data_IF_484534554967
#
_entry.id   IF_484534554967
#
_cell.length_a   1.000
_cell.length_b   1.000
_cell.length_c   1.000
_cell.angle_alpha   90.00
_cell.angle_beta   90.00
_cell.angle_gamma   90.00
#
_symmetry.space_group_name_H-M   'P 1'
#
loop_
_entity.id
_entity.type
_entity.pdbx_description
1 polymer ?
#
# COMPACT_ATOMS: atom_id res chain seq x y z
N UNK A 1 -22.99 1.19 64.96
CA UNK A 1 -21.61 1.68 65.20
C UNK A 1 -20.82 0.68 64.07
N UNK A 2 -21.17 1.08 62.61
CA UNK A 2 -20.61 2.27 62.12
C UNK A 2 -19.61 2.42 61.50
N UNK A 3 -19.65 2.73 59.62
CA UNK A 3 -20.25 3.44 59.29
C UNK A 3 -20.12 3.47 57.47
N UNK A 4 -20.66 3.24 56.43
CA UNK A 4 -21.87 3.07 55.85
C UNK A 4 -22.44 2.97 54.71
N UNK A 5 -23.37 2.91 54.01
CA UNK A 5 -24.42 3.44 52.53
C UNK A 5 -23.25 2.23 51.68
N UNK A 6 -24.11 1.64 51.16
CA UNK A 6 -24.84 0.98 50.27
C UNK A 6 -25.85 1.92 48.76
N UNK A 7 -26.41 1.87 48.34
CA UNK A 7 -26.94 0.69 47.54
C UNK A 7 -26.78 0.94 46.18
N UNK A 8 -27.68 -0.43 45.06
CA UNK A 8 -28.10 -0.06 43.62
C UNK A 8 -29.07 1.11 44.04
N UNK A 9 -29.76 1.58 42.46
CA UNK A 9 -30.49 1.77 41.78
C UNK A 9 -30.59 1.32 40.21
N UNK A 10 -31.70 1.04 40.19
CA UNK A 10 -31.98 0.09 38.27
C UNK A 10 -32.99 1.10 37.97
N UNK A 11 -33.08 1.43 36.38
CA UNK A 11 -34.41 1.28 35.84
C UNK A 11 -35.34 2.62 35.92
N UNK A 12 -35.28 3.48 34.72
CA UNK A 12 -36.78 4.20 34.04
C UNK A 12 -36.58 4.20 32.43
N UNK A 13 -37.50 3.41 32.29
CA UNK A 13 -38.48 3.67 31.31
C UNK A 13 -39.75 4.30 31.18
N UNK A 14 -39.59 5.43 30.58
CA UNK A 14 -40.98 5.54 29.90
C UNK A 14 -41.04 6.36 28.67
N UNK A 15 -42.54 6.07 28.05
CA UNK A 15 -42.70 6.61 26.79
C UNK A 15 -43.36 8.37 26.98
N UNK A 16 -43.13 8.55 25.80
CA UNK A 16 -44.50 9.83 25.76
C UNK A 16 -44.42 10.04 24.15
N UNK A 17 -45.84 10.27 23.77
CA UNK A 17 -46.24 10.18 22.26
C UNK A 17 -47.40 10.76 22.10
N UNK A 18 -47.40 11.61 20.81
CA UNK A 18 -48.55 12.19 19.87
C UNK A 18 -48.70 13.83 20.05
N UNK A 19 -48.19 14.22 18.80
CA UNK A 19 -49.46 15.65 17.91
C UNK A 19 -49.10 16.85 18.61
N UNK A 20 -48.39 17.68 17.69
CA UNK A 20 -49.76 18.27 16.15
C UNK A 20 -49.14 18.51 14.95
N UNK A 21 -50.06 18.89 14.34
CA UNK A 21 -50.04 19.71 12.54
C UNK A 21 -49.70 21.19 12.41
N UNK A 22 -49.13 21.63 11.52
CA UNK A 22 -49.58 23.19 10.92
C UNK A 22 -49.51 22.90 9.99
N UNK A 23 -50.16 23.07 8.65
CA UNK A 23 -50.65 23.27 7.46
C UNK A 23 -50.02 24.07 6.19
N UNK A 24 -49.39 23.40 5.38
CA UNK A 24 -49.50 23.79 4.11
C UNK A 24 -49.57 25.49 3.39
N UNK A 25 -48.60 25.50 2.67
CA UNK A 25 -49.31 26.25 1.34
C UNK A 25 -47.89 27.08 0.80
N UNK A 26 -47.34 26.62 -0.31
CA UNK A 26 -47.20 27.70 -1.41
C UNK A 26 -47.62 26.31 -2.91
N UNK A 27 -48.10 27.27 -4.12
CA UNK A 27 -48.60 26.43 -5.05
C UNK A 27 -48.08 27.36 -6.17
N UNK A 28 -47.53 26.82 -7.08
CA UNK A 28 -47.10 27.08 -8.64
C UNK A 28 -46.50 25.98 -9.30
N UNK A 29 -47.49 25.24 -10.67
CA UNK A 29 -48.14 25.10 -11.50
C UNK A 29 -47.10 24.53 -12.57
N UNK A 30 -46.99 23.35 -13.27
CA UNK A 30 -47.22 23.11 -14.49
C UNK A 30 -47.95 23.48 -15.28
N UNK A 31 -47.10 23.98 -17.07
CA UNK A 31 -48.33 23.17 -17.80
C UNK A 31 -47.61 22.38 -18.72
N UNK A 32 -47.99 22.01 -19.94
CA UNK A 32 -48.96 20.98 -20.12
C UNK A 32 -49.13 20.25 -20.79
N UNK A 33 -49.83 19.01 -21.00
CA UNK A 33 -49.33 17.87 -22.27
C UNK A 33 -50.43 18.06 -23.03
N UNK A 34 -50.03 17.68 -24.41
CA UNK A 34 -50.61 17.56 -25.16
C UNK A 34 -50.80 16.24 -26.40
N UNK A 35 -51.29 15.02 -26.13
CA UNK A 35 -51.47 14.13 -26.84
C UNK A 35 -52.39 14.24 -27.96
N UNK A 36 -51.15 12.86 -29.50
CA UNK A 36 -52.23 12.92 -29.93
C UNK A 36 -52.08 11.62 -30.94
N UNK A 37 -52.63 10.76 -31.31
CA UNK A 37 -52.65 9.22 -31.46
C UNK A 37 -51.55 9.02 -33.07
N UNK A 38 -51.45 7.69 -32.97
CA UNK A 38 -50.74 6.45 -34.09
C UNK A 38 -50.99 7.20 -35.43
N UNK A 39 -49.91 6.73 -35.94
CA UNK A 39 -49.80 5.22 -36.85
C UNK A 39 -48.57 4.88 -37.38
N UNK A 40 -48.48 2.94 -37.27
CA UNK A 40 -48.03 2.32 -38.29
C UNK A 40 -46.93 2.31 -38.86
N UNK A 41 -46.32 1.08 -38.79
CA UNK A 41 -44.97 1.16 -39.67
C UNK A 41 -44.73 1.42 -41.39
N UNK A 42 -43.69 1.28 -41.64
CA UNK A 42 -42.88 0.64 -42.66
C UNK A 42 -41.07 1.11 -42.49
N UNK A 43 -40.85 -0.32 -43.23
CA UNK A 43 -39.39 -0.07 -43.70
C UNK A 43 -38.72 0.80 -44.63
N UNK A 44 -37.43 1.46 -44.96
CA UNK A 44 -36.87 0.68 -46.14
C UNK A 44 -35.25 1.48 -45.72
N UNK A 45 -33.78 0.78 -46.20
CA UNK A 45 -32.89 1.28 -46.54
C UNK A 45 -32.96 2.19 -47.22
N UNK A 46 -31.32 3.12 -47.17
CA UNK A 46 -30.45 3.76 -48.10
C UNK A 46 -29.24 4.16 -47.64
N UNK A 47 -28.45 3.17 -47.73
CA UNK A 47 -27.01 4.25 -47.98
C UNK A 47 -26.85 4.93 -49.39
N UNK A 48 -25.88 5.98 -49.08
CA UNK A 48 -25.04 6.36 -50.51
C UNK A 48 -23.91 7.22 -49.92
N UNK A 49 -23.08 6.55 -49.92
CA UNK A 49 -21.49 7.38 -50.46
C UNK A 49 -21.63 8.59 -51.52
N UNK A 50 -21.05 9.67 -50.74
CA UNK A 50 -20.34 10.87 -51.94
C UNK A 50 -19.35 11.37 -50.97
N UNK A 51 -17.89 10.41 -51.53
CA UNK A 51 -16.37 11.11 -51.12
C UNK A 51 -16.24 12.80 -51.28
N UNK A 52 -15.95 13.31 -50.73
CA UNK A 52 -16.01 14.73 -51.24
C UNK A 52 -14.83 15.77 -50.52
N UNK A 53 -13.59 16.06 -51.64
CA UNK A 53 -12.50 16.75 -50.38
C UNK A 53 -12.48 18.41 -50.82
N UNK A 54 -12.76 18.94 -50.04
CA UNK A 54 -12.17 20.24 -49.93
C UNK A 54 -11.57 20.98 -48.94
N UNK A 55 -10.15 21.45 -48.81
CA UNK A 55 -9.24 21.39 -47.51
C UNK A 55 -9.95 23.36 -47.47
N UNK A 56 -9.82 24.09 -46.81
CA UNK A 56 -9.86 25.00 -45.91
C UNK A 56 -9.47 25.06 -44.58
N UNK A 57 -8.25 25.85 -44.73
CA UNK A 57 -7.86 26.28 -43.76
C UNK A 57 -8.44 27.05 -42.73
N UNK A 58 -8.61 26.86 -41.49
CA UNK A 58 -8.81 28.15 -40.20
C UNK A 58 -8.57 27.48 -39.08
N UNK A 59 -7.86 28.52 -38.17
CA UNK A 59 -7.07 28.52 -37.12
C UNK A 59 -7.74 27.80 -36.19
N UNK A 60 -7.20 27.00 -35.40
CA UNK A 60 -7.93 25.80 -34.23
C UNK A 60 -7.96 26.81 -32.96
N UNK A 61 -9.03 27.57 -32.50
CA UNK A 61 -9.24 27.86 -31.48
C UNK A 61 -9.78 27.07 -30.61
N UNK A 62 -9.25 26.67 -29.11
CA UNK A 62 -9.22 26.08 -28.69
C UNK A 62 -10.53 26.07 -27.62
N UNK A 63 -11.51 25.75 -28.57
CA UNK A 63 -12.91 25.98 -27.31
C UNK A 63 -12.54 24.32 -26.56
N UNK A 64 -11.85 24.36 -25.50
CA UNK A 64 -11.87 23.35 -24.88
C UNK A 64 -12.99 23.56 -23.80
N UNK A 65 -14.14 22.62 -23.53
CA UNK A 65 -15.24 22.83 -23.55
C UNK A 65 -15.56 22.61 -22.14
N UNK A 66 -16.08 23.38 -21.62
CA UNK A 66 -16.24 24.16 -20.08
C UNK A 66 -16.45 22.26 -18.82
N UNK A 67 -17.04 21.46 -19.74
CA UNK A 67 -16.85 20.17 -19.25
C UNK A 67 -15.68 19.57 -18.56
N UNK A 68 -14.62 19.76 -19.62
CA UNK A 68 -13.59 19.29 -19.76
C UNK A 68 -12.82 19.37 -18.64
N UNK A 69 -12.81 20.90 -18.23
CA UNK A 69 -11.66 21.81 -17.35
C UNK A 69 -12.63 21.25 -15.89
N UNK A 70 -13.95 21.34 -16.01
CA UNK A 70 -14.77 20.57 -14.56
C UNK A 70 -14.28 18.99 -14.36
N UNK A 71 -13.69 18.35 -15.18
CA UNK A 71 -13.62 17.16 -15.44
C UNK A 71 -11.72 17.14 -14.88
N UNK A 72 -11.03 17.87 -15.42
CA UNK A 72 -9.71 17.87 -15.21
C UNK A 72 -9.68 18.39 -13.33
N UNK A 73 -10.56 19.27 -12.87
CA UNK A 73 -9.81 19.68 -11.40
C UNK A 73 -10.62 18.64 -10.07
N UNK A 74 -12.03 17.82 -10.70
CA UNK A 74 -12.32 16.41 -10.15
C UNK A 74 -11.39 15.66 -10.04
N UNK A 75 -10.35 15.22 -11.03
CA UNK A 75 -9.47 14.58 -10.99
C UNK A 75 -8.45 14.93 -10.14
N UNK A 76 -7.84 15.88 -9.88
CA UNK A 76 -6.83 16.84 -9.88
C UNK A 76 -6.85 16.55 -8.55
N UNK A 77 -8.30 16.60 -7.77
CA UNK A 77 -8.28 16.98 -6.51
C UNK A 77 -8.64 15.08 -5.63
N UNK A 78 -9.16 14.71 -6.95
CA UNK A 78 -8.99 13.07 -6.15
C UNK A 78 -7.98 12.57 -6.05
N UNK A 79 -6.72 12.55 -7.09
CA UNK A 79 -5.53 12.33 -7.08
C UNK A 79 -4.56 12.65 -6.09
N UNK A 80 -4.91 14.27 -5.24
CA UNK A 80 -4.67 14.50 -4.55
C UNK A 80 -4.63 13.56 -3.54
N UNK A 81 -6.14 13.41 -2.93
CA UNK A 81 -6.56 12.67 -1.91
C UNK A 81 -5.89 11.36 -1.92
N UNK A 82 -5.79 10.61 -3.11
CA UNK A 82 -4.76 9.27 -3.00
C UNK A 82 -3.32 9.19 -3.04
N UNK A 83 -2.72 10.68 -2.87
CA UNK A 83 -1.22 11.22 -2.38
C UNK A 83 -1.50 11.23 -1.27
N UNK A 84 -2.03 11.66 -0.23
CA UNK A 84 -2.34 11.62 1.30
C UNK A 84 -2.95 10.28 2.24
N UNK A 85 -3.32 9.47 1.55
CA UNK A 85 -3.57 7.95 1.92
C UNK A 85 -2.06 6.94 1.41
N UNK A 86 -1.18 6.49 3.18
CA UNK A 86 -0.05 6.06 3.02
C UNK A 86 -0.50 4.32 2.04
N UNK A 87 -1.80 4.26 2.04
CA UNK A 87 -2.32 2.55 1.69
C UNK A 87 -2.29 2.35 -0.01
N UNK A 88 -1.96 3.57 -0.52
CA UNK A 88 -2.02 3.70 -1.89
C UNK A 88 -0.11 3.49 -2.18
N UNK A 89 0.57 4.29 -1.59
CA UNK A 89 1.77 4.11 -1.49
C UNK A 89 2.21 2.29 -1.35
N UNK A 90 1.56 1.72 -0.80
CA UNK A 90 1.68 0.53 0.24
C UNK A 90 1.47 -0.50 -0.89
N UNK A 91 0.40 -0.57 -1.40
CA UNK A 91 0.03 -1.04 -2.53
C UNK A 91 0.62 -0.87 -3.88
N UNK A 92 1.21 0.74 -4.45
CA UNK A 92 2.11 0.46 -5.16
C UNK A 92 3.70 -0.33 -5.04
N UNK A 93 3.94 -0.61 -3.75
CA UNK A 93 5.15 -0.91 -3.40
C UNK A 93 4.71 -2.72 -3.48
N UNK A 94 3.61 -3.42 -3.33
CA UNK A 94 3.33 -4.37 -3.74
C UNK A 94 3.64 -4.91 -4.98
N UNK A 95 3.00 -4.21 -6.13
CA UNK A 95 2.89 -4.39 -7.34
C UNK A 95 4.12 -4.52 -7.85
N UNK A 96 4.74 -3.18 -7.36
CA UNK A 96 6.45 -2.99 -7.86
C UNK A 96 7.14 -4.41 -7.01
N UNK A 97 6.83 -4.47 -6.02
CA UNK A 97 8.06 -5.80 -5.47
C UNK A 97 7.69 -7.17 -6.14
N UNK A 98 6.36 -7.35 -6.04
CA UNK A 98 6.04 -8.89 -6.23
C UNK A 98 4.64 -9.20 -7.09
N UNK A 99 4.84 -8.24 -7.74
CA UNK A 99 3.40 -8.92 -9.33
C UNK A 99 4.22 -10.24 -9.66
N UNK A 100 5.00 -10.27 -10.28
CA UNK A 100 5.98 -11.10 -10.97
C UNK A 100 5.67 -12.44 -10.38
N UNK A 101 5.89 -12.34 -9.09
CA UNK A 101 5.37 -13.75 -8.27
C UNK A 101 4.43 -14.03 -8.13
N UNK A 102 3.28 -13.47 -8.83
CA UNK A 102 1.79 -13.45 -9.07
C UNK A 102 1.48 -13.67 -10.53
N UNK A 103 2.84 -13.58 -10.97
CA UNK A 103 1.93 -13.68 -12.51
C UNK A 103 1.57 -12.82 -13.12
N UNK A 104 1.40 -11.09 -12.43
CA UNK A 104 0.86 -10.16 -13.23
C UNK A 104 1.88 -9.30 -14.00
N UNK A 105 1.23 -8.37 -14.55
CA UNK A 105 1.86 -7.68 -15.60
C UNK A 105 2.22 -6.56 -14.78
N UNK A 106 2.99 -5.58 -14.75
CA UNK A 106 3.76 -4.33 -14.26
C UNK A 106 2.10 -3.43 -14.13
N UNK A 107 2.45 -2.76 -13.08
CA UNK A 107 1.63 -1.62 -13.02
C UNK A 107 2.06 -0.25 -12.67
N UNK A 108 1.71 0.52 -13.03
CA UNK A 108 2.44 1.76 -13.26
C UNK A 108 1.96 2.90 -12.59
N UNK A 109 1.97 4.24 -12.09
CA UNK A 109 1.87 4.94 -11.30
C UNK A 109 0.77 5.61 -12.08
N UNK A 110 0.41 5.88 -13.46
CA UNK A 110 -0.69 6.65 -13.92
C UNK A 110 -1.83 5.52 -14.07
N UNK A 111 -1.41 4.53 -14.01
CA UNK A 111 -2.12 3.62 -14.33
C UNK A 111 -3.38 3.23 -13.39
N UNK A 112 -2.37 3.31 -11.89
CA UNK A 112 -2.90 3.09 -10.09
C UNK A 112 -3.28 4.29 -10.17
N UNK A 113 -3.31 5.62 -10.10
CA UNK A 113 -4.15 6.52 -10.21
C UNK A 113 -5.44 6.63 -10.77
N UNK A 114 -5.69 6.24 -12.58
CA UNK A 114 -6.50 6.00 -13.24
C UNK A 114 -7.93 4.75 -12.48
N UNK A 115 -7.37 4.29 -12.13
CA UNK A 115 -8.22 3.09 -11.54
C UNK A 115 -8.92 3.25 -10.20
N UNK A 116 -8.67 4.29 -9.21
CA UNK A 116 -8.50 4.93 -7.89
C UNK A 116 -9.52 6.32 -8.40
N UNK A 117 -9.20 6.67 -9.44
CA UNK A 117 -10.28 8.19 -10.10
C UNK A 117 -11.24 8.17 -10.86
N UNK A 118 -10.65 6.97 -12.12
CA UNK A 118 -12.00 7.13 -13.04
C UNK A 118 -13.09 7.79 -13.39
N UNK A 119 -13.47 6.62 -12.16
CA UNK A 119 -15.19 6.05 -11.52
C UNK A 119 -16.06 7.57 -11.14
N UNK A 120 -14.88 8.90 -10.75
CA UNK A 120 -15.53 9.97 -10.66
C UNK A 120 -15.66 11.02 -11.48
N UNK A 121 -15.66 10.52 -12.67
CA UNK A 121 -16.22 11.13 -14.46
C UNK A 121 -16.93 10.01 -14.93
N UNK A 122 -16.34 8.74 -14.99
CA UNK A 122 -17.43 7.73 -15.66
C UNK A 122 -18.79 7.42 -14.97
N UNK A 123 -18.82 7.27 -13.64
CA UNK A 123 -19.94 6.73 -12.62
C UNK A 123 -19.75 5.14 -12.75
N UNK A 124 -18.45 4.59 -13.06
CA UNK A 124 -18.41 3.23 -13.35
C UNK A 124 -17.06 2.71 -12.62
N UNK A 125 -16.91 1.88 -12.20
CA UNK A 125 -15.78 1.43 -11.29
C UNK A 125 -15.03 0.91 -12.73
N UNK A 126 -13.45 1.12 -12.37
CA UNK A 126 -12.89 0.67 -13.24
C UNK A 126 -12.41 -0.60 -13.72
N UNK A 127 -12.48 -1.15 -15.11
CA UNK A 127 -12.06 -2.17 -15.39
C UNK A 127 -11.14 -3.12 -14.46
N UNK A 128 -9.96 -2.92 -14.89
CA UNK A 128 -8.53 -2.98 -14.50
C UNK A 128 -8.53 -3.36 -12.62
N UNK A 129 -9.29 -2.18 -11.63
CA UNK A 129 -9.48 -2.63 -10.64
C UNK A 129 -10.14 -3.34 -10.34
N UNK A 130 -11.40 -3.54 -11.29
CA UNK A 130 -12.16 -5.21 -10.84
C UNK A 130 -11.41 -6.44 -11.53
N UNK A 131 -10.88 -6.41 -11.92
CA UNK A 131 -9.99 -7.68 -12.65
C UNK A 131 -8.53 -7.65 -11.51
N UNK A 132 -7.98 -6.77 -10.94
CA UNK A 132 -6.75 -6.93 -10.12
C UNK A 132 -7.57 -7.64 -8.39
N UNK A 133 -8.81 -7.10 -8.25
CA UNK A 133 -9.64 -7.33 -7.14
C UNK A 133 -10.27 -9.28 -7.42
N UNK A 134 -10.27 -9.66 -8.69
CA UNK A 134 -10.88 -10.96 -8.92
C UNK A 134 -9.25 -11.49 -8.91
N UNK A 135 -8.35 -11.38 -9.25
CA UNK A 135 -6.81 -11.76 -9.59
C UNK A 135 -6.54 -12.39 -7.88
N UNK A 136 -6.14 -11.25 -7.30
CA UNK A 136 -5.98 -11.35 -5.92
C UNK A 136 -6.67 -12.65 -5.26
N UNK A 137 -8.58 -11.98 -5.25
CA UNK A 137 -9.37 -13.15 -4.62
C UNK A 137 -8.90 -14.61 -5.06
N UNK A 138 -9.25 -14.84 -6.54
CA UNK A 138 -8.52 -16.25 -6.84
C UNK A 138 -7.28 -17.09 -6.54
N UNK A 139 -6.11 -15.89 -6.41
CA UNK A 139 -4.94 -16.80 -5.48
C UNK A 139 -4.91 -16.83 -4.17
N UNK A 140 -6.21 -16.35 -3.59
CA UNK A 140 -6.52 -17.21 -2.29
C UNK A 140 -7.48 -18.45 -2.12
N UNK A 141 -8.66 -18.46 -1.72
CA UNK A 141 -9.33 -19.15 -1.48
C UNK A 141 -10.79 -19.14 -2.44
N UNK A 142 -10.56 -18.37 -2.76
CA UNK A 142 -11.89 -17.55 -4.08
C UNK A 142 -11.89 -17.89 -5.38
N UNK A 143 -11.35 -18.81 -5.63
CA UNK A 143 -11.30 -19.96 -6.96
C UNK A 143 -12.10 -19.61 -8.19
N UNK A 144 -13.63 -19.40 -7.75
CA UNK A 144 -14.67 -19.49 -8.16
C UNK A 144 -15.25 -17.67 -8.63
N UNK A 145 -14.07 -17.23 -7.76
CA UNK A 145 -14.84 -15.22 -8.39
C UNK A 145 -14.94 -15.22 -9.51
N UNK A 146 -16.03 -14.99 -10.14
CA UNK A 146 -16.23 -13.86 -11.67
C UNK A 146 -16.46 -12.52 -12.29
N UNK A 147 -16.56 -12.28 -12.73
CA UNK A 147 -16.97 -10.46 -13.16
C UNK A 147 -18.44 -10.10 -12.85
N UNK A 148 -19.00 -10.98 -12.81
CA UNK A 148 -20.58 -11.14 -12.68
C UNK A 148 -21.00 -11.38 -11.42
N UNK A 149 -20.22 -11.56 -10.20
CA UNK A 149 -20.10 -11.94 -9.07
C UNK A 149 -19.45 -11.51 -7.94
N UNK A 150 -18.81 -10.22 -8.73
CA UNK A 150 -17.31 -10.26 -7.94
C UNK A 150 -17.55 -9.25 -6.76
N UNK A 151 -18.33 -8.70 -6.77
CA UNK A 151 -18.78 -8.03 -5.34
C UNK A 151 -18.94 -8.88 -4.51
N UNK A 152 -19.59 -9.97 -4.53
CA UNK A 152 -20.16 -10.86 -4.04
C UNK A 152 -19.22 -11.69 -2.96
N UNK A 153 -18.27 -11.78 -4.07
CA UNK A 153 -17.25 -12.53 -3.43
C UNK A 153 -16.11 -11.67 -2.38
N UNK A 154 -15.78 -10.46 -3.08
CA UNK A 154 -15.20 -9.32 -1.95
C UNK A 154 -15.73 -8.92 -0.72
N UNK A 155 -17.03 -9.23 -0.81
CA UNK A 155 -18.03 -8.31 0.78
C UNK A 155 -17.83 -9.89 1.25
N UNK A 156 -17.35 -11.73 1.07
CA UNK A 156 -17.20 -12.56 1.50
C UNK A 156 -15.76 -12.68 2.29
N UNK A 157 -14.48 -11.73 1.57
CA UNK A 157 -13.35 -11.57 1.72
C UNK A 157 -13.96 -10.79 3.07
N UNK A 158 -13.87 -9.40 3.40
CA UNK A 158 -13.85 -8.54 3.97
C UNK A 158 -14.91 -9.57 5.00
N UNK A 159 -15.47 -9.94 5.10
CA UNK A 159 -16.28 -10.58 6.50
C UNK A 159 -15.56 -11.64 7.28
N UNK A 160 -14.04 -11.89 6.55
CA UNK A 160 -13.44 -12.80 7.16
C UNK A 160 -12.24 -12.51 7.61
N UNK A 161 -12.16 -10.92 7.40
CA UNK A 161 -11.10 -10.33 7.63
C UNK A 161 -11.34 -9.19 8.98
N UNK A 162 -11.07 -9.50 10.07
CA UNK A 162 -11.22 -8.57 11.02
C UNK A 162 -11.24 -7.06 11.49
N UNK A 163 -10.02 -6.34 10.59
CA UNK A 163 -9.20 -5.37 10.54
C UNK A 163 -10.34 -4.10 9.27
N UNK A 164 -11.36 -5.09 8.57
CA UNK A 164 -12.10 -5.01 7.71
C UNK A 164 -13.59 -4.68 7.77
N UNK A 165 -14.18 -4.43 9.20
CA UNK A 165 -15.29 -4.21 9.19
C UNK A 165 -16.68 -3.25 9.06
N UNK A 166 -15.50 -2.26 9.19
CA UNK A 166 -16.17 -0.88 8.85
C UNK A 166 -16.11 -0.90 6.74
N UNK A 167 -15.39 -1.34 6.18
CA UNK A 167 -15.07 -1.24 5.40
C UNK A 167 -16.30 -2.50 4.55
N UNK A 168 -16.34 -3.25 5.11
CA UNK A 168 -17.51 -4.38 4.86
C UNK A 168 -18.73 -4.14 4.71
N UNK A 169 -19.17 -3.34 5.79
CA UNK A 169 -20.59 -2.21 6.48
C UNK A 169 -20.70 -1.35 5.07
N UNK A 170 -19.55 -0.69 4.76
CA UNK A 170 -19.80 0.38 3.60
C UNK A 170 -20.41 -0.66 2.39
N UNK A 171 -19.66 -1.09 2.09
CA UNK A 171 -19.81 -2.27 0.62
C UNK A 171 -20.77 -3.24 0.89
N UNK A 172 -21.43 -3.69 2.12
CA UNK A 172 -22.26 -4.15 2.03
C UNK A 172 -24.20 -2.64 2.12
N UNK A 173 -23.85 -1.69 2.09
CA UNK A 173 -24.81 -0.92 2.55
C UNK A 173 -24.91 -0.25 1.13
N UNK A 174 -23.54 0.18 0.51
CA UNK A 174 -23.39 0.98 -0.70
C UNK A 174 -23.15 0.49 -1.77
N UNK A 175 -22.61 -0.46 -1.84
CA UNK A 175 -21.88 -1.64 -2.86
C UNK A 175 -20.82 -0.45 -3.48
N UNK A 176 -19.93 -1.39 -4.24
CA UNK A 176 -18.45 -1.05 -4.05
C UNK A 176 -17.89 0.36 -4.65
N UNK A 177 -18.87 0.76 -5.96
CA UNK A 177 -19.16 2.20 -6.51
C UNK A 177 -18.90 2.95 -5.99
N UNK A 178 -19.82 3.42 -4.69
CA UNK A 178 -20.07 4.16 -3.68
C UNK A 178 -19.78 4.35 -2.77
N UNK A 179 -18.64 3.44 -2.27
CA UNK A 179 -17.94 3.60 -0.91
C UNK A 179 -16.47 4.45 -1.23
N UNK A 180 -15.79 5.18 -0.64
CA UNK A 180 -14.91 5.71 -0.60
C UNK A 180 -13.52 5.48 -1.32
N UNK A 181 -12.44 6.19 -1.24
CA UNK A 181 -11.36 5.98 -2.65
C UNK A 181 -10.70 5.00 -0.98
N UNK A 182 -10.53 5.67 0.56
CA UNK A 182 -9.95 5.06 1.44
C UNK A 182 -10.72 3.36 1.35
N UNK A 183 -12.17 3.09 1.63
CA UNK A 183 -12.67 2.16 1.75
C UNK A 183 -11.99 1.27 0.64
N UNK A 184 -11.67 1.47 -0.64
CA UNK A 184 -11.20 0.65 -1.62
C UNK A 184 -9.69 0.15 -1.75
N UNK A 185 -8.98 1.70 -1.21
CA UNK A 185 -7.40 1.40 -0.98
C UNK A 185 -7.38 0.27 0.19
N UNK A 186 -7.99 0.34 1.59
CA UNK A 186 -7.62 -0.87 2.44
C UNK A 186 -8.05 -2.02 2.21
N UNK A 187 -9.53 -2.54 1.50
CA UNK A 187 -9.49 -3.38 0.79
C UNK A 187 -8.55 -4.00 -0.15
N UNK A 188 -7.99 -3.20 -0.92
CA UNK A 188 -7.22 -3.94 -2.10
C UNK A 188 -5.62 -4.11 -0.78
N UNK A 189 -5.43 -3.19 -0.19
CA UNK A 189 -4.10 -3.52 0.71
C UNK A 189 -4.08 -4.57 1.39
N UNK A 190 -5.38 -4.68 1.86
CA UNK A 190 -5.75 -5.91 2.66
C UNK A 190 -5.77 -7.69 1.82
N UNK A 191 -6.16 -7.10 0.17
CA UNK A 191 -6.13 -8.68 -0.21
C UNK A 191 -4.65 -8.51 -0.67
N UNK A 192 -3.99 -7.52 -0.61
CA UNK A 192 -2.16 -7.77 -1.20
C UNK A 192 -1.62 -8.27 -0.06
N UNK A 193 -1.85 -7.81 1.41
CA UNK A 193 -1.32 -8.67 2.77
C UNK A 193 -1.98 -9.78 2.86
N UNK A 194 -2.71 -9.84 2.24
CA UNK A 194 -3.50 -11.51 2.39
C UNK A 194 -2.45 -12.34 1.68
N UNK A 195 -2.15 -12.29 0.78
CA UNK A 195 -0.78 -13.10 -0.47
C UNK A 195 0.12 -13.78 0.26
N UNK A 196 0.80 -13.14 1.50
CA UNK A 196 1.50 -13.49 2.41
C UNK A 196 1.35 -14.26 3.25
N UNK A 197 0.55 -14.37 4.20
CA UNK A 197 -0.75 -15.15 5.05
C UNK A 197 -1.28 -16.73 4.35
N UNK A 198 -1.90 -16.69 2.72
CA UNK A 198 -2.75 -17.64 2.44
C UNK A 198 -2.45 -17.99 1.03
N UNK A 199 -1.60 -17.04 0.31
CA UNK A 199 -1.22 -17.77 -0.95
C UNK A 199 0.26 -18.36 -0.80
N UNK A 200 0.02 -19.75 -0.45
CA UNK A 200 1.20 -20.27 0.10
C UNK A 200 2.40 -20.70 -1.18
N UNK A 201 1.84 -20.60 -2.47
CA UNK A 201 2.82 -20.57 -3.66
C UNK A 201 3.46 -19.55 -3.88
N UNK A 202 3.06 -18.26 -3.41
CA UNK A 202 3.65 -17.13 -3.33
C UNK A 202 4.35 -17.14 -2.40
N UNK A 203 4.13 -17.54 -1.52
CA UNK A 203 5.30 -17.44 -0.02
C UNK A 203 5.79 -18.69 0.34
N UNK A 204 6.43 -19.13 -0.84
CA UNK A 204 7.08 -20.45 -1.30
C UNK A 204 8.26 -19.75 -1.71
N UNK A 205 7.95 -19.17 -3.14
CA UNK A 205 8.48 -18.99 -4.11
C UNK A 205 9.20 -17.20 -3.80
N UNK A 206 8.49 -16.91 -2.58
CA UNK A 206 9.54 -15.67 -2.03
C UNK A 206 10.43 -15.60 -0.88
N UNK A 207 9.90 -16.93 0.04
CA UNK A 207 11.45 -17.72 0.68
C UNK A 207 12.01 -18.50 0.06
N UNK A 208 12.55 -18.55 -1.26
CA UNK A 208 13.21 -19.08 -2.02
C UNK A 208 13.91 -18.22 -2.78
N UNK A 209 13.74 -16.82 -2.85
CA UNK A 209 14.23 -15.78 -3.68
C UNK A 209 14.43 -14.50 -3.39
N UNK A 210 13.73 -14.39 -1.85
CA UNK A 210 14.41 -12.76 -1.25
C UNK A 210 14.76 -13.10 0.13
N UNK A 211 16.16 -12.42 0.46
CA UNK A 211 16.09 -12.92 1.58
C UNK A 211 14.87 -11.64 3.28
N UNK A 212 14.80 -11.80 4.24
CA UNK A 212 13.89 -11.37 5.01
C UNK A 212 14.26 -9.96 4.71
N UNK A 213 15.66 -9.38 4.84
CA UNK A 213 15.80 -7.69 4.46
C UNK A 213 15.35 -7.44 3.64
N UNK A 214 15.30 -8.19 2.64
CA UNK A 214 15.07 -7.70 0.89
C UNK A 214 13.39 -7.56 0.93
N UNK A 215 12.71 -7.87 2.00
CA UNK A 215 11.22 -7.76 2.33
C UNK A 215 10.89 -6.12 2.63
N UNK A 216 11.79 -5.72 3.67
CA UNK A 216 11.66 -4.84 4.43
C UNK A 216 11.99 -3.31 3.48
N UNK A 217 10.94 -2.68 3.33
CA UNK A 217 11.33 -1.11 2.91
C UNK A 217 11.79 -0.53 4.32
N UNK A 218 12.72 0.49 4.02
CA UNK A 218 13.30 1.49 5.11
C UNK A 218 13.53 2.44 4.51
N UNK A 219 13.25 3.88 5.22
CA UNK A 219 13.29 5.28 4.70
C UNK A 219 14.92 5.33 4.05
N UNK A 220 14.99 6.03 2.72
CA UNK A 220 16.30 6.41 2.55
C UNK A 220 17.00 7.71 3.25
N UNK A 221 16.50 8.10 3.76
CA UNK A 221 17.41 9.02 4.68
C UNK A 221 16.35 9.79 5.71
N UNK A 222 16.56 10.68 6.09
CA UNK A 222 15.78 11.23 7.61
C UNK A 222 16.51 13.15 7.24
N UNK A 223 15.09 14.15 7.54
CA UNK A 223 16.40 15.61 7.51
C UNK A 223 15.95 15.57 9.24
N UNK A 224 16.54 16.95 8.86
CA UNK A 224 17.03 17.61 10.28
C UNK A 224 16.25 17.79 11.42
N UNK A 225 14.85 17.72 10.50
CA UNK A 225 13.83 17.73 11.34
C UNK A 225 12.94 16.57 12.41
N UNK A 226 13.72 15.64 11.68
CA UNK A 226 13.56 13.92 11.78
C UNK A 226 12.57 13.16 10.92
N UNK A 227 11.99 14.01 10.02
CA UNK A 227 10.73 13.64 8.59
C UNK A 227 11.74 12.50 7.95
N UNK A 228 10.94 11.16 7.93
CA UNK A 228 11.59 10.05 7.18
C UNK A 228 11.25 10.11 5.90
N UNK A 229 11.75 9.98 4.96
CA UNK A 229 12.06 9.86 3.28
C UNK A 229 11.87 8.40 3.10
N UNK A 230 11.15 8.39 1.37
CA UNK A 230 11.30 6.76 1.35
C UNK A 230 10.63 7.10 -0.19
N UNK A 231 11.61 6.39 -0.58
CA UNK A 231 11.75 6.46 -2.19
C UNK A 231 11.46 5.64 -2.99
N UNK A 232 10.26 5.50 -3.93
CA UNK A 232 9.79 4.68 -5.31
C UNK A 232 9.76 4.90 -6.33
N UNK A 233 10.45 3.80 -7.09
CA UNK A 233 10.20 3.79 -8.61
C UNK A 233 9.52 2.54 -9.48
N UNK A 234 8.39 2.97 -10.23
CA UNK A 234 7.41 1.93 -10.87
C UNK A 234 8.20 2.08 -12.22
N UNK A 235 7.68 0.21 -12.86
CA UNK A 235 8.10 -0.04 -13.83
C UNK A 235 8.23 0.81 -15.60
N UNK A 236 7.66 2.24 -15.06
CA UNK A 236 7.80 3.09 -16.33
C UNK A 236 9.12 4.29 -15.86
N UNK A 237 10.03 3.54 -15.32
CA UNK A 237 11.04 4.52 -14.63
C UNK A 237 10.50 6.45 -13.90
N UNK A 238 9.03 6.16 -13.34
CA UNK A 238 8.63 7.22 -12.97
C UNK A 238 8.92 6.98 -11.15
N UNK A 239 9.86 8.10 -10.76
CA UNK A 239 10.16 8.34 -9.60
C UNK A 239 8.91 8.21 -8.34
N UNK A 240 8.95 8.44 -7.18
CA UNK A 240 8.18 9.46 -6.25
C UNK A 240 8.93 9.26 -4.72
N UNK A 241 8.58 10.30 -4.21
CA UNK A 241 9.71 10.77 -2.94
C UNK A 241 8.65 10.88 -2.06
N UNK A 242 8.18 10.10 -1.19
CA UNK A 242 7.28 10.46 0.10
C UNK A 242 7.73 10.85 1.44
N UNK A 243 7.39 11.69 2.04
CA UNK A 243 8.02 11.59 3.93
C UNK A 243 7.23 11.55 4.74
N UNK A 244 7.10 11.11 6.14
CA UNK A 244 6.51 11.10 7.08
C UNK A 244 7.51 11.25 8.30
N UNK A 245 6.40 11.63 9.35
CA UNK A 245 7.19 11.76 10.70
C UNK A 245 7.28 9.72 11.54
N UNK A 246 8.00 10.25 12.42
CA UNK A 246 8.72 8.31 12.80
C UNK A 246 7.32 7.66 13.40
N UNK A 247 6.95 8.38 14.63
CA UNK A 247 5.97 8.16 15.60
C UNK A 247 4.66 7.99 14.63
N UNK A 248 4.11 8.69 13.86
CA UNK A 248 3.13 9.00 13.28
C UNK A 248 2.49 7.25 12.94
N UNK A 249 1.60 6.42 13.90
CA UNK A 249 0.78 5.64 13.34
C UNK A 249 -0.55 5.76 12.99
N UNK A 250 -1.01 7.03 12.20
CA UNK A 250 -2.21 7.10 11.80
C UNK A 250 -1.98 7.67 10.04
N UNK A 251 -0.51 7.86 10.07
CA UNK A 251 -0.82 8.09 8.49
C UNK A 251 -0.92 9.83 7.98
N UNK A 252 -0.89 10.61 9.07
CA UNK A 252 -1.94 11.80 8.92
C UNK A 252 -0.62 12.77 8.44
N UNK A 253 0.86 12.36 8.64
CA UNK A 253 1.89 13.07 8.39
C UNK A 253 2.49 12.68 6.83
N UNK A 254 1.89 11.52 6.15
CA UNK A 254 2.41 10.65 4.89
C UNK A 254 1.84 12.09 3.84
N UNK A 255 3.20 12.32 2.93
CA UNK A 255 2.98 13.81 2.09
C UNK A 255 3.81 12.82 1.14
N UNK A 256 3.43 13.40 -0.02
CA UNK A 256 4.05 12.72 -1.49
C UNK A 256 5.02 14.37 -2.03
N UNK A 257 6.02 14.13 -1.77
CA UNK A 257 6.97 15.62 -2.12
C UNK A 257 7.79 15.42 -3.00
N UNK A 258 8.08 14.74 -3.90
CA UNK A 258 8.55 15.03 -5.15
C UNK A 258 7.86 13.40 -6.30
N UNK A 259 7.62 14.02 -7.56
CA UNK A 259 6.50 12.87 -8.74
C UNK A 259 8.00 12.97 -9.77
N UNK A 260 8.96 13.88 -10.48
CA UNK A 260 9.93 13.38 -11.18
C UNK A 260 11.22 14.07 -10.46
N UNK A 261 11.90 14.04 -11.77
CA UNK A 261 13.69 14.27 -11.21
C UNK A 261 14.09 15.66 -11.12
N UNK A 262 13.07 16.87 -11.33
CA UNK A 262 13.12 17.89 -11.46
C UNK A 262 12.67 18.49 -10.21
N UNK A 263 11.38 18.03 -9.36
CA UNK A 263 11.13 17.95 -8.48
C UNK A 263 11.70 17.30 -7.24
N UNK A 264 12.66 16.22 -7.29
CA UNK A 264 13.61 15.38 -6.03
C UNK A 264 15.04 16.53 -6.26
N UNK A 265 15.09 17.41 -7.42
CA UNK A 265 16.34 18.29 -7.69
C UNK A 265 16.16 19.18 -6.43
N UNK A 266 14.80 19.69 -6.96
CA UNK A 266 14.31 21.19 -5.91
C UNK A 266 14.26 20.67 -4.57
N UNK A 267 13.71 19.44 -3.95
CA UNK A 267 13.42 19.00 -2.73
C UNK A 267 14.96 18.61 -1.95
N UNK A 268 15.87 17.93 -3.09
CA UNK A 268 17.49 17.84 -2.55
C UNK A 268 18.13 19.47 -2.04
N UNK A 269 18.11 20.52 -2.76
CA UNK A 269 18.32 22.27 -2.82
C UNK A 269 17.73 22.49 -1.61
N UNK A 270 16.30 22.11 -1.15
CA UNK A 270 15.71 22.81 -0.41
C UNK A 270 15.94 22.49 1.11
N UNK A 271 16.20 21.08 1.34
CA UNK A 271 16.88 20.58 2.16
C UNK A 271 18.12 20.88 2.56
N UNK A 272 19.28 21.01 1.72
CA UNK A 272 20.58 21.53 1.61
C UNK A 272 20.96 23.19 2.04
N UNK A 273 19.83 24.00 1.73
CA UNK A 273 19.12 25.63 1.74
C UNK A 273 18.93 25.61 3.39
N UNK A 274 17.93 24.69 3.71
CA UNK A 274 17.47 24.61 5.06
C UNK A 274 18.08 24.11 5.99
N UNK A 275 19.37 23.41 6.01
CA UNK A 275 20.55 23.22 6.67
C UNK A 275 21.34 24.14 6.62
N UNK A 276 22.19 24.78 5.97
CA UNK A 276 22.87 26.35 5.89
C UNK A 276 22.31 27.21 6.50
N UNK A 277 20.83 27.90 6.20
CA UNK A 277 20.62 28.40 7.28
C UNK A 277 20.37 28.16 8.39
N UNK A 278 19.81 27.49 9.10
CA UNK A 278 20.61 26.88 10.69
C UNK A 278 21.40 27.00 10.76
N UNK A 279 22.75 26.33 10.26
CA UNK A 279 24.03 26.30 10.95
C UNK A 279 24.27 27.99 10.98
N UNK A 280 24.17 29.25 9.70
CA UNK A 280 24.50 30.46 9.62
C UNK A 280 23.57 30.76 10.89
N UNK A 281 22.21 31.27 11.32
CA UNK A 281 21.22 31.44 12.35
C UNK A 281 22.27 31.00 13.76
N UNK A 282 23.03 29.67 14.05
CA UNK A 282 23.47 29.09 14.77
C UNK A 282 24.96 29.88 15.30
N UNK A 283 25.03 30.20 14.33
CA UNK A 283 26.79 30.93 14.18
C UNK A 283 26.31 32.47 14.82
N UNK A 284 25.49 33.13 14.16
CA UNK A 284 24.96 34.63 14.31
C UNK A 284 24.59 34.45 15.80
N UNK A 285 23.84 33.44 16.44
CA UNK A 285 23.38 33.30 18.33
C UNK A 285 24.76 33.78 19.04
N UNK A 286 25.90 32.45 18.39
CA UNK A 286 27.06 32.17 19.18
C UNK A 286 28.26 33.74 19.34
N UNK A 287 27.76 34.92 18.53
CA UNK A 287 28.48 35.94 18.01
C UNK A 287 27.73 36.94 18.99
N UNK A 288 26.40 36.91 19.59
CA UNK A 288 26.10 37.74 20.46
C UNK A 288 26.54 37.40 21.87
N UNK A 289 26.73 36.33 22.29
CA UNK A 289 27.00 35.94 23.63
C UNK A 289 28.68 35.61 24.05
N UNK A 290 29.16 36.56 22.69
CA UNK A 290 30.83 36.78 22.59
C UNK A 290 31.07 38.22 21.96
N UNK A 291 31.63 38.80 22.40
CA UNK A 291 32.00 40.00 22.01
C UNK A 291 33.74 39.49 21.93
N UNK A 292 33.94 39.71 20.20
CA UNK A 292 35.26 39.95 19.45
C UNK A 292 34.95 39.70 18.32
N UNK A 293 36.16 40.75 17.76
CA UNK A 293 35.74 40.97 16.47
C UNK A 293 36.22 39.80 15.23
N UNK A 294 35.61 40.07 13.70
CA UNK A 294 35.62 39.08 13.00
C UNK A 294 37.00 38.34 11.83
N UNK A 295 36.77 36.75 11.85
CA UNK A 295 37.57 36.49 10.85
C UNK A 295 36.78 36.11 9.52
N UNK A 296 36.75 37.19 8.92
CA UNK A 296 36.30 36.82 7.42
C UNK A 296 37.40 36.72 6.42
N UNK A 297 37.40 35.07 6.86
CA UNK A 297 37.81 34.14 5.35
C UNK A 297 37.60 32.68 5.28
N UNK A 298 37.65 32.02 3.97
CA UNK A 298 37.20 30.79 3.65
C UNK A 298 36.29 30.28 4.79
N UNK A 299 35.05 30.53 4.09
CA UNK A 299 33.32 30.18 3.94
C UNK A 299 33.34 28.97 2.62
N UNK A 300 34.24 28.79 1.82
CA UNK A 300 33.75 27.93 0.88
C UNK A 300 33.97 26.92 0.35
N UNK A 301 34.29 26.24 1.27
CA UNK A 301 35.22 24.86 0.90
C UNK A 301 35.23 23.64 2.36
N UNK A 302 34.18 23.47 3.34
CA UNK A 302 33.87 23.03 4.41
C UNK A 302 32.64 22.53 4.41
N UNK A 303 32.06 22.52 3.82
CA UNK A 303 30.63 22.02 4.05
C UNK A 303 30.42 20.51 2.97
N UNK A 304 31.62 19.92 3.33
CA UNK A 304 32.39 18.46 2.87
C UNK A 304 31.20 17.35 4.13
N UNK A 305 29.82 17.70 4.22
CA UNK A 305 29.48 16.78 5.33
C UNK A 305 29.53 15.45 5.00
N UNK A 306 30.85 14.40 4.91
CA UNK A 306 30.88 13.45 5.10
C UNK A 306 29.88 12.68 5.48
N UNK A 307 28.97 12.23 4.59
CA UNK A 307 28.27 11.29 4.21
C UNK A 307 28.05 10.03 5.39
N UNK A 308 28.13 9.77 6.34
CA UNK A 308 28.54 8.25 7.02
C UNK A 308 26.75 7.45 6.93
N UNK A 309 27.01 7.10 5.57
CA UNK A 309 26.02 5.62 5.01
C UNK A 309 26.50 4.63 5.85
N UNK A 310 25.50 4.22 7.24
CA UNK A 310 25.29 3.68 8.32
C UNK A 310 24.27 2.72 7.45
N UNK A 311 24.74 1.80 6.69
CA UNK A 311 23.32 0.39 5.81
C UNK A 311 22.48 0.02 7.18
N UNK A 312 21.33 0.28 7.69
CA UNK A 312 20.57 -0.64 7.93
C UNK A 312 20.35 -1.55 7.02
N UNK A 313 19.99 -3.28 7.98
CA UNK A 313 19.76 -4.10 7.55
C UNK A 313 18.53 -3.93 6.87
N UNK A 314 17.80 -3.80 5.16
CA UNK A 314 16.32 -3.72 4.54
C UNK A 314 16.94 -3.35 3.33
N UNK A 315 15.48 -3.00 2.23
CA UNK A 315 16.01 -2.08 1.19
C UNK A 315 15.68 -0.71 1.47
N UNK A 316 16.53 0.03 0.98
CA UNK A 316 16.46 1.40 1.04
C UNK A 316 15.39 1.71 -0.50
N UNK A 317 15.40 1.29 -1.64
CA UNK A 317 14.53 1.72 -2.71
C UNK A 317 14.02 0.54 -3.35
N UNK A 318 12.10 1.44 -3.36
CA UNK A 318 11.10 0.41 -3.46
C UNK A 318 11.48 0.53 -5.44
N UNK A 319 12.60 -0.50 -6.03
CA UNK A 319 12.13 -0.38 -7.45
C UNK A 319 11.62 -1.77 -8.06
N UNK A 320 10.86 -0.99 -8.76
CA UNK A 320 10.17 -2.28 -9.35
C UNK A 320 11.19 -3.53 -10.15
N UNK A 321 10.47 -4.60 -9.48
CA UNK A 321 11.26 -5.91 -10.08
C UNK A 321 10.91 -6.49 -10.98
N UNK A 322 11.65 -6.81 -12.59
CA UNK A 322 11.18 -7.69 -13.32
C UNK A 322 11.25 -8.92 -13.24
N UNK A 323 11.06 -10.07 -14.20
CA UNK A 323 11.44 -11.56 -14.52
C UNK A 323 12.87 -11.60 -14.23
N UNK A 324 14.22 -10.52 -15.10
CA UNK A 324 15.41 -10.97 -15.03
C UNK A 324 15.54 -11.18 -13.74
N UNK A 325 15.55 -9.86 -12.58
CA UNK A 325 15.87 -9.40 -11.58
C UNK A 325 15.51 -10.71 -10.46
N UNK A 326 14.19 -11.28 -10.56
CA UNK A 326 14.24 -12.22 -9.80
C UNK A 326 14.31 -13.65 -9.98
N UNK A 327 14.94 -13.58 -11.68
CA UNK A 327 15.37 -14.84 -11.85
C UNK A 327 17.32 -14.95 -11.55
N UNK A 328 17.80 -13.74 -11.29
CA UNK A 328 18.73 -13.40 -10.76
C UNK A 328 18.94 -13.55 -9.34
N UNK A 329 18.37 -13.26 -8.67
CA UNK A 329 17.96 -13.50 -7.17
C UNK A 329 17.77 -15.04 -6.88
N UNK A 330 16.63 -15.78 -7.59
CA UNK A 330 16.88 -17.27 -7.48
C UNK A 330 18.12 -18.04 -7.97
N UNK A 331 19.21 -17.48 -8.67
CA UNK A 331 20.19 -18.18 -9.04
C UNK A 331 21.21 -18.38 -7.87
N UNK A 332 21.46 -16.73 -7.51
CA UNK A 332 22.44 -16.15 -6.44
C UNK A 332 21.47 -16.91 -5.27
N UNK A 333 20.40 -17.11 -4.78
CA UNK A 333 20.20 -17.50 -3.63
C UNK A 333 20.55 -19.22 -3.66
N UNK A 334 20.31 -20.07 -4.76
CA UNK A 334 20.87 -21.45 -4.43
C UNK A 334 22.08 -21.93 -4.74
N UNK A 335 22.50 -20.75 -5.72
CA UNK A 335 24.44 -20.85 -5.23
C UNK A 335 24.95 -20.52 -3.73
N UNK A 336 24.47 -19.69 -2.86
CA UNK A 336 24.83 -19.97 -1.57
C UNK A 336 24.14 -20.83 -0.86
N UNK A 337 22.98 -21.13 -1.24
CA UNK A 337 22.61 -22.78 0.18
C UNK A 337 23.15 -23.76 -0.79
N UNK A 338 23.96 -23.89 -2.01
CA UNK A 338 24.90 -24.92 -2.05
C UNK A 338 25.89 -25.04 -1.67
N UNK A 339 26.29 -23.70 -1.47
CA UNK A 339 28.03 -23.37 -0.74
C UNK A 339 27.39 -23.93 0.77
N UNK A 340 26.80 -23.33 1.13
CA UNK A 340 26.44 -23.68 2.55
C UNK A 340 26.19 -25.25 2.68
N UNK A 341 25.63 -25.93 2.44
CA UNK A 341 25.74 -27.16 2.34
C UNK A 341 27.12 -27.98 2.67
N UNK A 342 27.68 -27.23 1.14
CA UNK A 342 29.40 -28.36 0.66
C UNK A 342 30.19 -27.72 2.55
N UNK A 343 30.11 -26.82 2.52
CA UNK A 343 30.63 -26.20 4.27
C UNK A 343 30.30 -26.91 5.48
N UNK A 344 28.89 -27.57 4.86
CA UNK A 344 28.49 -28.47 6.92
C UNK A 344 28.53 -29.60 6.53
N UNK A 345 29.34 -30.35 4.88
CA UNK A 345 29.39 -31.51 4.47
C UNK A 345 30.95 -31.32 5.10
N UNK A 346 31.70 -30.51 4.46
CA UNK A 346 33.52 -30.56 4.93
C UNK A 346 33.29 -30.64 6.73
N UNK A 347 32.55 -29.67 7.19
CA UNK A 347 32.41 -30.04 8.74
C UNK A 347 32.31 -30.88 9.74
N UNK A 348 31.70 -32.01 8.80
CA UNK A 348 31.52 -33.46 9.23
C UNK A 348 32.56 -34.15 9.71
N UNK A 349 33.45 -34.48 8.15
CA UNK A 349 33.98 -35.43 8.24
C UNK A 349 35.74 -34.80 9.11
N UNK A 350 35.74 -34.03 9.96
CA UNK A 350 36.72 -33.51 10.16
C UNK A 350 36.53 -33.79 11.63
N UNK A 351 36.35 -34.58 11.93
CA UNK A 351 35.72 -34.80 13.68
C UNK A 351 36.48 -36.07 13.71
N UNK A 352 37.28 -36.69 14.72
CA UNK A 352 37.39 -37.40 15.32
C UNK A 352 36.55 -37.96 16.55
N UNK A 353 36.31 -38.81 16.96
CA UNK A 353 34.97 -39.73 17.78
C UNK A 353 35.62 -38.55 19.34
N UNK A 354 34.28 -38.67 20.08
CA UNK A 354 34.22 -38.31 21.10
C UNK A 354 34.87 -38.51 22.18
N UNK A 355 35.96 -38.27 22.93
CA UNK A 355 36.12 -38.49 24.06
C UNK A 355 35.40 -37.69 25.40
N UNK A 356 35.27 -39.12 26.12
CA UNK A 356 34.29 -38.57 27.34
C UNK A 356 35.49 -38.06 28.26
N UNK A 357 34.81 -36.85 29.22
CA UNK A 357 35.47 -35.49 30.03
C UNK A 357 34.16 -35.54 30.97
N UNK A 358 34.54 -36.54 32.03
CA UNK A 358 33.59 -36.54 33.39
C UNK A 358 34.24 -35.24 34.12
N UNK A 359 33.75 -34.05 34.31
CA UNK A 359 33.93 -33.03 35.58
C UNK A 359 32.66 -32.73 36.08
N UNK A 360 32.32 -32.33 37.20
CA UNK A 360 30.82 -32.70 38.21
C UNK A 360 29.74 -30.91 38.19
N UNK A 361 28.93 -31.02 37.92
CA UNK A 361 28.05 -30.28 38.07
C UNK A 361 27.34 -29.86 39.34
N UNK A 362 27.08 -28.71 40.15
CA UNK A 362 26.59 -29.25 41.33
C UNK A 362 25.02 -29.59 41.76
N UNK A 363 24.24 -30.13 42.02
CA UNK A 363 23.02 -30.45 41.75
C UNK A 363 21.74 -29.21 41.69
N UNK A 364 21.61 -27.99 42.44
CA UNK A 364 20.56 -27.06 42.32
C UNK A 364 20.07 -26.77 41.55
N UNK A 365 20.68 -26.84 40.13
CA UNK A 365 20.19 -26.33 38.90
C UNK A 365 19.23 -27.13 37.93
N UNK A 366 19.28 -28.26 38.07
CA UNK A 366 18.77 -29.54 37.62
C UNK A 366 16.90 -29.64 37.38
N UNK A 367 15.87 -28.17 37.67
CA UNK A 367 14.32 -28.15 37.69
C UNK A 367 14.26 -27.50 36.16
N UNK A 368 15.18 -26.26 35.75
CA UNK A 368 14.85 -25.17 34.80
C UNK A 368 15.08 -25.86 33.59
N UNK A 369 15.67 -26.99 33.03
CA UNK A 369 15.77 -27.46 31.99
C UNK A 369 14.53 -28.06 31.00
N UNK A 370 14.02 -28.71 32.21
CA UNK A 370 12.87 -29.86 31.44
C UNK A 370 11.40 -29.82 31.41
N UNK A 371 10.96 -27.94 30.42
CA UNK A 371 10.42 -27.58 30.39
C UNK A 371 10.22 -26.85 29.13
N UNK A 372 10.61 -27.50 28.34
CA UNK A 372 9.36 -27.55 26.41
C UNK A 372 10.82 -28.37 25.27
N UNK A 373 10.12 -29.84 25.78
CA UNK A 373 10.44 -30.68 24.37
C UNK A 373 9.12 -30.96 24.16
N UNK A 374 8.63 -30.39 23.61
CA UNK A 374 7.16 -30.93 22.65
C UNK A 374 7.43 -32.03 21.43
N UNK A 375 6.88 -33.33 21.61
CA UNK A 375 7.61 -34.00 20.43
C UNK A 375 7.41 -33.92 19.01
N UNK A 376 8.45 -33.96 18.36
CA UNK A 376 8.91 -33.78 16.88
C UNK A 376 7.85 -34.69 16.39
N UNK A 377 7.59 -34.52 14.81
CA UNK A 377 6.67 -35.40 14.42
C UNK A 377 7.32 -36.11 13.60
N UNK A 378 8.23 -36.69 13.99
CA UNK A 378 9.44 -37.61 13.27
C UNK A 378 9.08 -38.93 12.94
N UNK A 379 8.60 -39.02 14.91
CA UNK A 379 8.97 -41.03 14.94
C UNK A 379 7.46 -41.81 15.08
N UNK A 380 6.52 -41.29 14.14
CA UNK A 380 5.17 -41.80 13.60
C UNK A 380 5.26 -42.63 12.39
N UNK A 381 6.62 -42.54 11.41
CA UNK A 381 6.63 -43.43 9.85
C UNK A 381 7.33 -44.66 10.23
N UNK A 382 8.30 -44.78 11.67
CA UNK A 382 9.19 -45.94 11.84
C UNK A 382 8.42 -47.01 12.79
N UNK A 383 7.00 -46.75 12.94
CA UNK A 383 6.07 -47.63 13.66
C UNK A 383 5.26 -48.65 12.63
N UNK A 384 5.12 -48.24 11.80
CA UNK A 384 3.94 -48.52 10.63
C UNK A 384 4.69 -50.40 9.99
N UNK A 385 6.23 -50.54 9.95
CA UNK A 385 6.18 -51.62 9.08
C UNK A 385 6.75 -52.84 9.98
N UNK A 386 5.94 -52.54 11.37
CA UNK A 386 6.21 -53.97 12.12
C UNK A 386 4.69 -54.53 12.37
N UNK A 387 4.25 -54.63 11.47
CA UNK A 387 2.87 -54.66 11.56
C UNK A 387 1.78 -55.63 10.62
N UNK A 388 3.36 -56.54 9.49
CA UNK A 388 3.11 -57.18 8.85
C UNK A 388 3.97 -58.11 8.66
N UNK A 389 3.77 -59.19 9.82
CA UNK A 389 4.12 -60.47 10.27
C UNK A 389 3.53 -61.32 11.04
#
# INVERSE_FOLDING_TARGET
NADEKNENYSLNIKKMDASKEIDSNNKFKNPIENEQEDCLSNDEELQKDSRGVIQTDEEGDKCESPKQEVNAHILQRAIQKLYSDPSFAVICSFFNKFAVFLGLKPQNFAKMENMFTSFHITGRVDRDLIDLHLMLMRKLTFKSARLEVWEKYLLKFCSLIPSLETEYLQLERYGYLHTTVATKLAILKTLCESQFDFNIKFKESLLNSCAASDLRLLPIGYDKEGLAYLYQQDADLVIRIYSAEQDDHSGGSWNLVAKCKEELENLVTELKNRLASKYLSNLLKQHEDSSSAPAVAEIGEQINVLSTFTTKRGALLDIYQDESAVKKKFVKSNQMRKKAAVEEESKKENSAPPTEIIEDIPDEVKPFLDRRVLPRRSARSAAINQLKE
#
